data_IF_306418891809
#
_entry.id   IF_306418891809
#
_cell.length_a   1.000
_cell.length_b   1.000
_cell.length_c   1.000
_cell.angle_alpha   90.00
_cell.angle_beta   90.00
_cell.angle_gamma   90.00
#
_symmetry.space_group_name_H-M   'P 1'
#
loop_
_entity.id
_entity.type
_entity.pdbx_description
1 polymer ?
#
# COMPACT_ATOMS: atom_id res chain seq x y z
N UNK A 1 -11.02 3.82 7.30
CA UNK A 1 -10.01 2.74 7.27
C UNK A 1 -9.71 2.87 8.67
N UNK A 2 -9.33 1.37 8.71
CA UNK A 2 -8.14 1.13 9.94
C UNK A 2 -6.87 0.59 9.23
N UNK A 3 -5.98 1.07 9.68
CA UNK A 3 -4.18 0.47 9.38
C UNK A 3 -3.76 0.23 10.64
N UNK A 4 -3.61 -1.43 10.47
CA UNK A 4 -2.62 -2.14 11.50
C UNK A 4 -0.86 -2.28 11.16
N UNK A 5 -0.51 -1.93 11.74
CA UNK A 5 1.02 -1.72 11.46
C UNK A 5 1.70 -2.62 12.38
N UNK A 6 2.08 -4.19 11.57
CA UNK A 6 3.33 -5.31 12.07
C UNK A 6 4.46 -5.32 11.33
N UNK A 7 5.70 -4.97 13.06
CA UNK A 7 6.94 -5.17 12.97
C UNK A 7 7.61 -6.50 13.19
N UNK A 8 7.86 -7.00 11.80
CA UNK A 8 8.81 -8.04 12.62
C UNK A 8 10.58 -8.00 11.95
N UNK A 9 11.15 -7.17 12.88
CA UNK A 9 13.06 -7.04 12.20
C UNK A 9 12.71 -5.92 11.62
N UNK A 10 13.03 -5.65 9.91
CA UNK A 10 13.24 -5.05 8.80
C UNK A 10 11.75 -5.38 7.70
N UNK A 11 11.03 -6.32 8.05
CA UNK A 11 9.78 -6.44 7.67
C UNK A 11 8.67 -5.73 8.43
N UNK A 12 7.92 -4.74 7.57
CA UNK A 12 6.78 -4.27 8.08
C UNK A 12 5.67 -4.97 7.05
N UNK A 13 4.58 -4.88 7.99
CA UNK A 13 3.65 -5.31 7.11
C UNK A 13 2.28 -4.05 7.53
N UNK A 14 1.52 -3.68 6.38
CA UNK A 14 0.40 -2.71 6.65
C UNK A 14 -0.92 -3.29 5.82
N UNK A 15 -1.74 -3.93 7.86
CA UNK A 15 -3.00 -4.48 7.31
C UNK A 15 -3.86 -3.30 6.97
N UNK A 16 -4.34 -2.79 5.93
CA UNK A 16 -5.52 -1.95 5.57
C UNK A 16 -7.25 -2.20 5.20
N UNK A 17 -8.03 -1.81 5.88
CA UNK A 17 -9.02 -2.35 5.86
C UNK A 17 -10.34 -0.81 5.61
N UNK A 18 -11.34 -1.35 4.98
CA UNK A 18 -12.13 -0.19 4.74
C UNK A 18 -11.89 0.60 3.47
N UNK A 19 -12.23 1.84 3.32
CA UNK A 19 -12.22 2.60 1.97
C UNK A 19 -10.59 3.49 1.87
N UNK A 20 -10.41 3.41 0.74
CA UNK A 20 -9.03 3.97 0.60
C UNK A 20 -9.30 5.45 -0.67
N UNK A 21 -9.78 6.56 -0.05
CA UNK A 21 -9.94 7.05 -0.76
C UNK A 21 -9.47 8.61 -0.83
N UNK A 22 -10.42 9.51 -1.39
CA UNK A 22 -9.73 10.98 -0.90
C UNK A 22 -9.33 11.55 0.75
N UNK A 23 -10.40 10.99 1.26
CA UNK A 23 -10.36 11.48 2.91
C UNK A 23 -9.29 10.59 3.84
N UNK A 24 -9.23 9.55 3.26
CA UNK A 24 -8.44 8.63 4.12
C UNK A 24 -6.82 8.50 3.55
N UNK A 25 -6.70 8.75 2.14
CA UNK A 25 -5.52 8.30 1.98
C UNK A 25 -4.09 9.82 2.75
N UNK A 26 -4.44 10.83 3.15
CA UNK A 26 -3.58 11.22 3.86
C UNK A 26 -3.38 10.31 5.06
N UNK A 27 -4.01 9.50 5.72
CA UNK A 27 -3.95 9.27 6.94
C UNK A 27 -2.82 8.12 6.66
N UNK A 28 -3.41 6.84 5.29
CA UNK A 28 -1.87 6.13 4.82
C UNK A 28 -0.44 6.72 4.87
N UNK A 29 -0.75 7.65 4.05
CA UNK A 29 0.45 8.55 3.76
C UNK A 29 1.35 8.85 5.00
N UNK A 30 0.13 9.42 5.94
CA UNK A 30 1.37 10.09 7.50
C UNK A 30 2.33 8.80 8.14
N UNK A 31 1.25 7.40 7.32
CA UNK A 31 1.79 6.01 8.22
C UNK A 31 3.14 5.73 7.70
N UNK A 32 2.98 5.29 6.06
CA UNK A 32 4.10 5.62 5.16
C UNK A 32 5.50 6.62 5.68
N UNK A 33 5.28 7.50 5.88
CA UNK A 33 6.36 8.81 6.27
C UNK A 33 6.93 8.67 7.23
N UNK A 34 6.39 7.86 8.31
CA UNK A 34 6.85 7.70 9.69
C UNK A 34 7.17 5.98 10.02
N UNK A 35 7.57 5.50 8.71
CA UNK A 35 8.32 4.22 8.58
C UNK A 35 9.89 4.57 9.01
N UNK A 36 10.50 3.23 10.25
CA UNK A 36 11.78 3.60 10.50
C UNK A 36 12.73 3.51 9.39
N UNK A 37 14.17 4.23 9.60
CA UNK A 37 15.45 3.65 8.44
C UNK A 37 15.70 3.06 7.77
N UNK A 38 15.42 1.62 8.95
CA UNK A 38 15.56 0.37 8.92
C UNK A 38 14.64 -0.84 8.30
N UNK A 39 13.92 0.04 7.58
CA UNK A 39 12.81 -0.54 7.35
C UNK A 39 13.53 -1.18 6.01
N UNK A 40 13.42 -2.83 5.14
CA UNK A 40 14.07 -2.92 4.37
C UNK A 40 12.44 -4.10 3.33
N UNK A 41 11.55 -4.19 3.54
CA UNK A 41 10.45 -4.59 3.11
C UNK A 41 9.07 -3.89 3.61
N UNK A 42 8.60 -3.84 2.80
CA UNK A 42 6.92 -2.90 2.75
C UNK A 42 5.95 -3.74 2.67
N UNK A 43 4.88 -4.65 3.06
CA UNK A 43 4.01 -5.30 2.98
C UNK A 43 2.75 -4.35 3.04
N UNK A 44 2.06 -4.64 1.82
CA UNK A 44 0.45 -4.06 1.98
C UNK A 44 -0.28 -4.56 1.41
N UNK A 45 -1.07 -5.59 2.80
CA UNK A 45 -1.95 -6.48 2.90
C UNK A 45 -3.65 -5.91 2.97
N UNK A 46 -3.82 -6.05 1.58
CA UNK A 46 -5.35 -5.23 0.83
C UNK A 46 -6.40 -6.46 1.23
N UNK A 47 -6.88 -6.96 1.91
CA UNK A 47 -7.73 -8.16 1.83
C UNK A 47 -8.87 -7.31 2.39
N UNK A 48 -8.75 -6.22 3.22
CA UNK A 48 -9.90 -5.81 4.16
C UNK A 48 -10.26 -4.91 3.21
N UNK A 49 -9.56 -4.14 2.08
CA UNK A 49 -9.64 -2.59 1.37
C UNK A 49 -10.98 -3.25 0.53
N UNK A 50 -12.27 -2.65 0.09
CA UNK A 50 -13.43 -2.64 -0.01
C UNK A 50 -13.43 -1.60 -1.50
N UNK A 51 -12.26 -0.52 -1.41
CA UNK A 51 -12.39 0.58 -2.29
C UNK A 51 -11.64 1.11 -2.59
N UNK A 52 -10.82 1.57 -3.61
CA UNK A 52 -9.70 2.57 -4.07
C UNK A 52 -10.05 3.63 -4.74
N UNK A 53 -10.32 4.59 -4.61
CA UNK A 53 -9.86 5.97 -5.44
C UNK A 53 -8.64 6.04 -5.83
N UNK A 54 -8.33 7.57 -6.85
CA UNK A 54 -7.11 7.75 -7.92
C UNK A 54 -6.48 8.44 -6.45
N UNK A 55 -7.38 9.14 -5.72
CA UNK A 55 -6.17 9.65 -3.94
C UNK A 55 -5.22 8.60 -3.52
N UNK A 56 -6.05 6.90 -3.87
CA UNK A 56 -5.44 6.11 -2.80
C UNK A 56 -4.69 5.44 -3.46
N UNK A 57 -4.45 5.39 -5.11
CA UNK A 57 -3.76 5.27 -5.78
C UNK A 57 -2.69 5.81 -6.08
N UNK A 58 -2.89 6.92 -6.01
CA UNK A 58 -1.37 8.25 -5.36
C UNK A 58 -0.86 7.82 -4.36
N UNK A 59 -1.16 7.63 -3.88
CA UNK A 59 -0.47 7.39 -2.46
C UNK A 59 0.50 6.40 -2.32
N UNK A 60 -0.19 4.87 -3.23
CA UNK A 60 0.78 3.87 -3.10
C UNK A 60 1.97 4.07 -4.33
N UNK A 61 1.65 4.93 -5.62
CA UNK A 61 2.43 4.92 -6.35
C UNK A 61 4.20 5.75 -5.57
N UNK A 62 3.05 7.10 -5.09
CA UNK A 62 4.10 7.55 -4.35
C UNK A 62 5.11 6.91 -3.42
N UNK A 63 4.39 5.80 -2.65
CA UNK A 63 4.95 5.37 -1.70
C UNK A 63 6.34 4.02 -3.04
N UNK A 64 5.66 3.76 -4.05
CA UNK A 64 6.54 2.67 -4.44
C UNK A 64 7.67 3.40 -4.97
N UNK A 65 7.99 4.66 -5.48
CA UNK A 65 8.81 5.42 -6.12
C UNK A 65 9.71 5.62 -4.39
N UNK A 66 8.89 6.06 -3.95
CA UNK A 66 10.27 6.15 -2.18
C UNK A 66 10.50 4.85 -1.95
N UNK A 67 10.38 3.74 -2.10
CA UNK A 67 10.90 2.54 -1.09
C UNK A 67 11.99 2.38 -2.45
N UNK A 68 11.51 2.11 -3.66
CA UNK A 68 12.74 2.35 -4.77
C UNK A 68 13.87 2.93 -4.47
N UNK A 69 13.90 4.33 -4.17
CA UNK A 69 14.64 5.61 -3.63
C UNK A 69 15.82 4.54 -2.57
N UNK A 70 14.79 3.85 -1.69
CA UNK A 70 15.74 3.79 -0.83
C UNK A 70 15.84 2.23 0.14
N UNK A 71 16.10 1.75 -1.29
CA UNK A 71 16.12 0.05 -1.53
C UNK A 71 15.04 -0.69 -0.78
N UNK A 72 14.22 -0.19 -0.75
CA UNK A 72 13.19 -1.30 0.57
C UNK A 72 11.90 -1.75 -0.82
N UNK A 73 12.07 -3.00 -0.39
CA UNK A 73 11.07 -3.92 -0.96
C UNK A 73 9.53 -3.64 -0.87
N UNK A 74 8.52 -3.11 -1.67
CA UNK A 74 7.38 -3.26 -1.45
C UNK A 74 6.58 -3.98 -2.38
N UNK A 75 6.05 -4.79 -1.78
CA UNK A 75 4.91 -5.70 -2.37
C UNK A 75 3.30 -5.61 -1.80
N UNK A 76 2.24 -5.57 -2.60
CA UNK A 76 0.61 -5.61 -2.69
C UNK A 76 0.27 -6.36 -2.88
N UNK A 77 -0.52 -6.62 -1.72
CA UNK A 77 -0.88 -7.91 -1.63
C UNK A 77 -2.15 -8.66 -0.90
N UNK A 78 -3.20 -9.20 -1.85
CA UNK A 78 -4.52 -10.51 -1.42
C UNK A 78 -5.57 -8.82 -1.72
N UNK A 79 -5.42 -8.27 -2.99
CA UNK A 79 -6.57 -7.37 -3.31
C UNK A 79 -7.64 -8.04 -3.85
N UNK A 80 -8.88 -7.52 -3.98
CA UNK A 80 -9.93 -8.30 -4.28
C UNK A 80 -10.14 -7.59 -6.03
N UNK A 81 -11.22 -8.21 -6.09
CA UNK A 81 -11.08 -8.17 -8.04
C UNK A 81 -11.66 -6.83 -8.21
N UNK A 82 -12.45 -5.63 -7.41
CA UNK A 82 -12.49 -4.66 -7.64
C UNK A 82 -11.63 -3.25 -7.21
N UNK A 83 -10.38 -3.84 -6.49
CA UNK A 83 -9.06 -3.23 -6.48
C UNK A 83 -8.46 -3.35 -7.50
N UNK A 84 -8.04 -4.99 -7.88
CA UNK A 84 -7.14 -5.42 -9.08
C UNK A 84 -7.98 -5.03 -10.18
N UNK A 85 -8.99 -4.36 -10.68
CA UNK A 85 -10.00 -3.83 -11.73
C UNK A 85 -8.85 -2.26 -12.14
N UNK A 86 -8.98 -1.58 -10.86
CA UNK A 86 -8.19 -0.45 -10.51
C UNK A 86 -7.19 -0.50 -10.83
N UNK A 87 -6.64 -1.46 -10.70
CA UNK A 87 -4.64 -1.14 -10.61
C UNK A 87 -4.42 -1.66 -12.49
N UNK A 88 -5.67 -2.14 -12.99
CA UNK A 88 -5.83 -2.77 -14.24
C UNK A 88 -5.56 -1.57 -15.14
N UNK A 89 -6.99 -1.13 -14.58
CA UNK A 89 -7.33 0.22 -15.57
C UNK A 89 -6.49 1.64 -15.41
N UNK A 90 -6.00 1.95 -14.61
CA UNK A 90 -4.77 2.71 -14.59
C UNK A 90 -3.43 2.43 -15.27
N UNK A 91 -3.04 1.32 -15.72
CA UNK A 91 -1.48 0.63 -16.28
C UNK A 91 -0.96 0.39 -14.75
N UNK A 92 -1.50 0.10 -13.51
CA UNK A 92 -0.03 0.04 -12.54
C UNK A 92 -0.48 -1.84 -11.99
N UNK A 93 -1.25 -2.32 -12.68
CA UNK A 93 -0.93 -4.30 -12.35
C UNK A 93 0.61 -4.65 -11.93
N UNK A 94 1.38 -4.14 -12.60
CA UNK A 94 2.88 -4.45 -12.36
C UNK A 94 2.98 -4.70 -10.76
N UNK A 95 2.50 -3.66 -10.04
CA UNK A 95 2.63 -3.14 -8.35
C UNK A 95 1.95 -4.23 -7.80
N UNK A 96 1.07 -5.28 -8.38
CA UNK A 96 0.95 -5.91 -7.36
C UNK A 96 1.11 -7.41 -7.67
N UNK A 97 1.41 -7.99 -6.23
CA UNK A 97 2.14 -8.90 -6.26
C UNK A 97 1.22 -10.36 -5.84
N UNK A 98 1.55 -10.79 -7.42
CA UNK A 98 0.64 -12.20 -7.89
C UNK A 98 1.26 -13.06 -7.52
N UNK A 99 0.18 -13.97 -6.43
CA UNK A 99 0.10 -15.30 -5.98
C UNK A 99 -0.91 -16.11 -6.53
#
# INVERSE_FOLDING_TARGET
>A
MTINVERDFELVTLEITGRLDTTTAPNLESVINELSDDTKELVFNMSGVEYISSAGIRVLLGAYKKMNLNQVTMRIEKVNDIVREVFEMTGLSGMLDEE
#
